data_IF_631037573062
#
_entry.id   IF_631037573062
#
_cell.length_a   1.000
_cell.length_b   1.000
_cell.length_c   1.000
_cell.angle_alpha   90.00
_cell.angle_beta   90.00
_cell.angle_gamma   90.00
#
_symmetry.space_group_name_H-M   'P 1'
#
loop_
_entity.id
_entity.type
_entity.pdbx_description
1 polymer ?
#
# COMPACT_ATOMS: atom_id res chain seq x y z
N UNK A 1 19.71 17.12 3.67
CA UNK A 1 18.53 16.72 5.04
C UNK A 1 17.13 16.88 4.20
N UNK A 2 17.24 18.52 4.76
CA UNK A 2 15.54 19.27 3.98
C UNK A 2 14.96 18.72 2.94
N UNK A 3 15.07 18.36 1.61
CA UNK A 3 14.72 17.80 0.95
C UNK A 3 14.10 16.24 0.95
N UNK A 4 15.05 15.46 1.86
CA UNK A 4 15.02 14.51 2.52
C UNK A 4 13.42 13.86 3.03
N UNK A 5 13.43 14.79 3.78
CA UNK A 5 12.48 15.11 4.80
C UNK A 5 10.59 15.52 4.15
N UNK A 6 11.33 16.51 3.12
CA UNK A 6 9.81 16.60 2.46
C UNK A 6 9.29 15.73 1.43
N UNK A 7 10.19 15.05 1.03
CA UNK A 7 10.05 13.61 0.43
C UNK A 7 9.00 12.60 1.36
N UNK A 8 10.05 12.50 2.42
CA UNK A 8 8.86 11.36 3.31
C UNK A 8 7.47 11.87 3.51
N UNK A 9 7.70 13.00 4.25
CA UNK A 9 5.93 14.53 4.32
C UNK A 9 5.31 13.74 2.86
N UNK A 10 5.48 13.92 1.65
CA UNK A 10 5.24 13.63 0.33
C UNK A 10 4.73 12.19 0.66
N UNK A 11 5.45 11.02 0.45
CA UNK A 11 4.76 9.98 0.77
C UNK A 11 3.71 9.70 2.15
N UNK A 12 3.64 10.19 3.32
CA UNK A 12 2.54 9.76 4.08
C UNK A 12 1.50 10.84 3.52
N UNK A 13 1.88 11.91 2.53
CA UNK A 13 0.21 12.61 1.71
C UNK A 13 -0.42 11.92 1.05
N UNK A 14 0.94 10.70 0.36
CA UNK A 14 0.35 9.97 -0.82
C UNK A 14 -0.59 8.78 -0.37
N UNK A 15 -0.06 8.34 0.55
CA UNK A 15 -0.77 7.55 1.67
C UNK A 15 -1.93 8.05 1.98
N UNK A 16 -2.29 8.99 2.47
CA UNK A 16 -3.20 9.59 3.01
C UNK A 16 -4.49 9.84 1.67
N UNK A 17 -3.83 10.60 0.91
CA UNK A 17 -4.63 10.28 -0.67
C UNK A 17 -5.52 9.30 -0.67
N UNK A 18 -4.54 8.33 -0.92
CA UNK A 18 -5.11 6.98 -1.08
C UNK A 18 -6.16 6.33 -0.72
N UNK A 19 -5.76 6.14 0.76
CA UNK A 19 -6.31 5.30 1.59
C UNK A 19 -7.69 5.64 2.31
N UNK A 20 -7.64 7.33 1.91
CA UNK A 20 -8.56 8.17 2.70
C UNK A 20 -9.55 8.54 1.56
N UNK A 21 -9.16 9.11 0.63
CA UNK A 21 -9.84 9.67 -0.38
C UNK A 21 -10.26 8.71 -2.01
N UNK A 22 -9.38 8.17 -2.29
CA UNK A 22 -9.31 7.46 -3.74
C UNK A 22 -9.48 5.97 -3.34
N UNK A 23 -9.88 5.51 -2.48
CA UNK A 23 -10.45 4.28 -2.43
C UNK A 23 -11.16 3.68 -3.19
N UNK A 24 -12.58 4.47 -3.22
CA UNK A 24 -13.78 4.60 -3.78
C UNK A 24 -14.48 3.00 -4.11
N UNK A 25 -14.80 2.21 -4.97
CA UNK A 25 -15.55 1.30 -4.70
C UNK A 25 -14.79 -0.55 -4.22
N UNK A 26 -13.17 -0.11 -4.43
CA UNK A 26 -12.41 -0.92 -3.95
C UNK A 26 -12.54 -1.11 -2.27
N UNK A 27 -12.52 -0.07 -1.71
CA UNK A 27 -12.77 0.20 -0.17
C UNK A 27 -14.24 -0.81 0.43
N UNK A 28 -15.42 -1.14 -0.41
CA UNK A 28 -15.93 -2.25 -0.38
C UNK A 28 -15.82 -3.33 -0.89
N UNK A 29 -15.22 -3.41 -2.39
CA UNK A 29 -15.19 -4.32 -2.88
C UNK A 29 -14.06 -5.74 -2.06
N UNK A 30 -12.76 -4.76 -1.37
CA UNK A 30 -12.15 -6.02 -1.04
C UNK A 30 -12.49 -6.38 0.31
N UNK A 31 -14.02 -6.00 0.82
CA UNK A 31 -14.56 -6.91 2.13
C UNK A 31 -15.59 -7.74 1.63
N UNK A 32 -15.38 -9.29 2.21
CA UNK A 32 -15.97 -10.60 2.07
C UNK A 32 -17.50 -10.23 1.57
N UNK A 33 -17.77 -9.47 3.42
CA UNK A 33 -19.07 -9.20 3.25
C UNK A 33 -19.69 -8.54 2.60
N UNK A 34 -19.00 -7.75 1.69
CA UNK A 34 -19.89 -6.64 0.49
C UNK A 34 -20.25 -7.88 -0.78
N UNK A 35 -19.23 -8.67 -0.72
CA UNK A 35 -19.87 -9.97 -1.84
C UNK A 35 -20.85 -10.55 -1.62
N UNK A 36 -20.57 -10.89 -0.16
CA UNK A 36 -22.37 -11.45 0.42
C UNK A 36 -23.61 -11.02 0.11
N UNK A 37 -23.50 -9.91 0.44
CA UNK A 37 -24.40 -9.17 0.42
C UNK A 37 -25.01 -8.76 -1.18
N UNK A 38 -23.89 -8.28 -1.90
CA UNK A 38 -24.24 -7.80 -3.68
C UNK A 38 -24.47 -8.76 -4.55
N UNK A 39 -23.25 -9.82 -4.39
CA UNK A 39 -23.18 -10.91 -5.08
C UNK A 39 -23.18 -12.67 -4.36
N UNK A 40 -24.22 -12.57 -4.44
CA UNK A 40 -24.20 -14.14 -2.73
C UNK A 40 -24.16 -15.36 -3.56
N UNK A 41 -24.13 -15.36 -4.75
CA UNK A 41 -24.12 -16.72 -5.98
C UNK A 41 -22.26 -17.34 -5.91
N UNK A 42 -22.34 -18.56 -5.19
CA UNK A 42 -21.17 -19.52 -5.04
C UNK A 42 -20.03 -19.43 -5.73
N UNK A 43 -19.91 -18.96 -6.95
CA UNK A 43 -19.17 -18.23 -7.96
C UNK A 43 -18.39 -17.42 -7.14
N UNK A 44 -19.02 -16.65 -6.98
CA UNK A 44 -17.93 -14.82 -6.93
C UNK A 44 -17.87 -14.87 -5.02
N UNK A 45 -18.20 -15.88 -4.31
CA UNK A 45 -16.87 -15.89 -3.15
C UNK A 45 -16.48 -15.62 -2.63
N UNK A 46 -15.12 -15.65 -3.76
CA UNK A 46 -13.97 -15.46 -3.71
C UNK A 46 -12.91 -14.15 -4.58
N UNK A 47 -14.05 -13.48 -5.03
CA UNK A 47 -13.67 -12.17 -6.07
C UNK A 47 -13.18 -11.10 -4.86
N UNK A 48 -13.86 -11.02 -3.48
CA UNK A 48 -12.55 -10.23 -2.69
C UNK A 48 -11.85 -10.01 -2.82
N UNK A 49 -11.00 -11.23 -2.94
CA UNK A 49 -9.67 -11.54 -2.90
C UNK A 49 -8.44 -10.81 -3.88
N UNK A 50 -9.07 -10.68 -5.62
CA UNK A 50 -8.85 -9.81 -6.30
C UNK A 50 -9.02 -8.49 -6.05
N UNK A 51 -10.30 -7.81 -5.59
CA UNK A 51 -10.33 -6.81 -5.35
C UNK A 51 -8.78 -6.15 -4.22
N UNK A 52 -9.24 -6.75 -3.46
CA UNK A 52 -8.05 -6.56 -2.00
C UNK A 52 -7.31 -6.49 -2.46
N UNK A 53 -6.56 -7.30 -3.77
CA UNK A 53 -5.10 -7.72 -4.08
C UNK A 53 -4.95 -6.34 -4.78
N UNK A 54 -6.02 -5.62 -5.60
CA UNK A 54 -5.60 -4.55 -6.46
C UNK A 54 -5.84 -3.62 -5.95
N UNK A 55 -6.78 -3.29 -4.98
CA UNK A 55 -6.92 -2.16 -3.62
C UNK A 55 -5.48 -2.26 -3.33
N UNK A 56 -4.72 -3.08 -2.75
CA UNK A 56 -3.19 -3.21 -2.33
C UNK A 56 -2.17 -2.49 -3.12
N UNK A 57 -2.64 -3.37 -4.54
CA UNK A 57 -1.42 -2.89 -5.53
C UNK A 57 -1.44 -0.91 -5.71
N UNK A 58 -2.85 -0.72 -5.77
CA UNK A 58 -2.89 0.63 -6.08
C UNK A 58 -2.57 1.15 -4.96
N UNK A 59 -2.56 1.22 -3.82
CA UNK A 59 -2.03 2.00 -2.84
C UNK A 59 -0.09 1.87 -2.68
N UNK A 60 0.24 0.87 -3.02
CA UNK A 60 1.91 0.57 -2.54
C UNK A 60 2.12 1.08 -4.05
N UNK A 61 1.63 1.44 -5.25
CA UNK A 61 2.03 2.25 -6.12
C UNK A 61 1.75 3.54 -5.72
N UNK A 62 1.01 4.30 -4.81
CA UNK A 62 0.70 5.01 -4.37
C UNK A 62 1.88 5.68 -3.30
N UNK A 63 2.89 4.89 -2.29
CA UNK A 63 3.44 5.42 -1.63
C UNK A 63 4.51 5.16 -2.63
N UNK A 64 5.23 4.55 -3.21
CA UNK A 64 6.06 4.26 -4.45
C UNK A 64 6.28 5.11 -5.56
N UNK A 65 5.27 6.11 -5.37
CA UNK A 65 5.63 6.87 -6.52
C UNK A 65 6.52 8.40 -6.44
N UNK A 66 6.86 8.42 -4.88
CA UNK A 66 8.31 9.25 -4.88
C UNK A 66 9.18 8.47 -4.88
N UNK A 67 9.60 7.50 -4.46
CA UNK A 67 10.66 6.91 -4.54
C UNK A 67 10.96 6.65 -6.28
N UNK A 68 9.97 5.74 -7.06
CA UNK A 68 9.98 5.92 -8.40
C UNK A 68 10.81 6.98 -8.96
N UNK A 69 10.02 8.30 -9.17
CA UNK A 69 10.65 9.89 -9.27
C UNK A 69 12.02 10.03 -9.06
N UNK A 70 12.63 9.64 -7.54
CA UNK A 70 13.66 10.13 -6.94
C UNK A 70 14.43 9.24 -7.77
N UNK A 71 14.62 7.70 -7.83
CA UNK A 71 15.49 7.12 -8.01
C UNK A 71 15.73 6.77 -9.62
N UNK A 72 14.63 7.51 -10.21
CA UNK A 72 15.00 7.84 -11.90
C UNK A 72 16.06 8.56 -12.68
N UNK A 73 15.96 9.63 -11.26
CA UNK A 73 16.74 10.64 -11.27
C UNK A 73 18.49 10.52 -10.67
N UNK A 74 18.33 9.34 -10.05
CA UNK A 74 19.68 8.93 -9.30
C UNK A 74 20.34 7.40 -9.82
N UNK A 75 19.97 7.34 -10.53
CA UNK A 75 20.07 5.93 -11.03
C UNK A 75 21.28 4.72 -11.07
N UNK A 76 22.76 5.65 -10.55
CA UNK A 76 23.63 4.90 -9.88
C UNK A 76 23.82 3.64 -8.64
N UNK A 77 22.40 3.74 -7.74
CA UNK A 77 22.11 3.21 -6.92
C UNK A 77 21.84 2.28 -7.00
N UNK A 78 22.08 1.39 -5.65
CA UNK A 78 22.26 -0.30 -5.49
C UNK A 78 20.61 -0.38 -5.01
N UNK A 79 20.11 0.84 -4.59
CA UNK A 79 18.66 0.51 -4.17
C UNK A 79 17.95 0.10 -5.72
N UNK A 80 18.18 1.32 -7.08
CA UNK A 80 17.37 0.36 -8.08
C UNK A 80 16.94 -0.93 -8.06
N UNK A 81 18.04 -1.81 -7.92
CA UNK A 81 18.26 -3.36 -7.92
C UNK A 81 17.05 -3.73 -7.07
N UNK A 82 16.70 -3.14 -5.72
CA UNK A 82 15.77 -3.53 -4.85
C UNK A 82 14.25 -2.93 -5.32
N UNK A 83 14.29 -2.22 -6.10
CA UNK A 83 12.67 -1.67 -6.20
C UNK A 83 12.08 -2.91 -6.64
N UNK A 84 12.17 -3.57 -7.22
CA UNK A 84 10.99 -4.38 -7.67
C UNK A 84 10.74 -4.97 -6.21
N UNK A 85 11.74 -5.56 -5.29
CA UNK A 85 11.45 -6.39 -4.34
C UNK A 85 10.86 -5.53 -3.33
N UNK A 86 11.47 -4.52 -2.92
CA UNK A 86 10.84 -3.32 -1.94
C UNK A 86 9.05 -3.45 -2.70
N UNK A 87 8.73 -3.15 -3.85
CA UNK A 87 7.31 -3.16 -4.01
C UNK A 87 6.68 -4.20 -4.01
N UNK A 88 7.23 -5.62 -4.78
CA UNK A 88 6.31 -6.49 -4.17
C UNK A 88 5.79 -6.69 -2.74
N UNK A 89 7.19 -6.83 -1.92
CA UNK A 89 7.23 -7.10 -0.02
C UNK A 89 6.09 -5.94 0.28
N UNK A 90 6.00 -4.56 -0.18
CA UNK A 90 5.08 -3.77 0.33
C UNK A 90 3.49 -3.99 -0.20
N UNK A 91 3.58 -4.73 -1.44
CA UNK A 91 2.19 -5.15 -1.94
C UNK A 91 1.45 -6.24 -1.29
N UNK A 92 2.44 -6.99 -0.94
CA UNK A 92 1.89 -8.36 0.27
C UNK A 92 1.40 -8.15 1.38
N UNK A 93 2.59 -7.73 1.94
CA UNK A 93 2.18 -6.86 3.35
C UNK A 93 0.88 -6.13 3.52
N UNK A 94 0.42 -4.98 2.88
CA UNK A 94 -0.29 -4.47 2.84
C UNK A 94 -1.64 -5.29 2.13
N UNK A 95 -1.81 -6.10 1.38
CA UNK A 95 -2.57 -6.74 1.16
C UNK A 95 -3.24 -8.27 2.60
N UNK A 96 -2.19 -8.34 3.22
CA UNK A 96 -2.08 -9.38 4.08
C UNK A 96 -3.16 -8.17 5.34
N UNK A 97 -2.34 -7.00 5.65
CA UNK A 97 -2.63 -6.29 6.47
C UNK A 97 -4.49 -5.93 6.57
N UNK A 98 -4.78 -5.58 5.11
CA UNK A 98 -5.74 -5.44 5.10
C UNK A 98 -7.08 -6.37 5.27
N UNK A 99 -6.22 -8.06 4.54
CA UNK A 99 -7.08 -8.69 4.92
C UNK A 99 -7.39 -9.09 6.63
N UNK A 100 -6.35 -8.83 7.39
CA UNK A 100 -6.58 -9.34 8.71
C UNK A 100 -7.97 -8.11 9.18
N UNK A 101 -7.30 -6.92 8.84
CA UNK A 101 -8.55 -5.41 9.28
C UNK A 101 -9.87 -5.74 9.11
N UNK A 102 -10.18 -6.08 7.30
CA UNK A 102 -11.59 -6.24 7.22
C UNK A 102 -12.16 -7.55 7.09
N UNK A 103 -11.47 -8.77 6.78
CA UNK A 103 -11.69 -9.72 6.61
C UNK A 103 -11.83 -10.45 8.12
N UNK A 104 -10.69 -10.56 8.58
CA UNK A 104 -10.57 -11.65 9.68
C UNK A 104 -10.76 -10.62 11.19
N UNK A 105 -10.87 -9.67 11.13
CA UNK A 105 -10.92 -8.83 12.30
C UNK A 105 -9.65 -8.97 13.40
N UNK A 106 -9.09 -9.36 12.91
CA UNK A 106 -7.40 -9.38 13.87
C UNK A 106 -7.05 -8.41 14.59
N UNK A 107 -6.99 -7.32 13.89
CA UNK A 107 -6.26 -6.02 13.76
C UNK A 107 -7.65 -4.63 13.41
N UNK A 108 -7.29 -3.93 14.23
CA UNK A 108 -7.87 -2.39 14.37
C UNK A 108 -7.52 -1.17 13.12
N UNK A 109 -8.12 -0.44 12.89
CA UNK A 109 -7.50 0.77 12.16
C UNK A 109 -6.06 1.22 12.80
N UNK A 110 -5.98 1.72 14.06
CA UNK A 110 -5.31 1.81 14.81
C UNK A 110 -3.70 1.06 13.84
N UNK A 111 -3.67 -0.17 14.50
CA UNK A 111 -2.65 -1.32 14.21
C UNK A 111 -2.49 -1.27 12.47
N UNK A 112 -3.17 -1.29 11.71
CA UNK A 112 -3.12 -1.34 10.46
C UNK A 112 -2.42 0.15 9.78
N UNK A 113 -2.77 1.41 10.39
CA UNK A 113 -1.86 2.72 10.17
C UNK A 113 -0.43 2.61 10.19
N UNK A 114 -0.14 2.17 11.81
CA UNK A 114 0.59 1.92 12.17
C UNK A 114 1.88 1.36 11.17
N UNK A 115 0.86 -0.09 10.47
CA UNK A 115 1.99 -0.82 10.08
C UNK A 115 2.43 0.00 8.42
N UNK A 116 0.73 0.84 8.16
CA UNK A 116 1.36 1.94 6.64
C UNK A 116 2.19 2.61 6.57
N UNK A 117 2.71 3.02 7.69
CA UNK A 117 3.55 4.27 8.22
C UNK A 117 4.51 3.32 8.39
N UNK A 118 4.96 2.68 8.95
CA UNK A 118 5.96 1.92 9.18
C UNK A 118 6.89 1.15 7.75
N UNK A 119 5.63 0.87 6.53
CA UNK A 119 5.83 0.26 5.48
C UNK A 119 6.72 2.12 4.54
N UNK A 120 6.07 3.11 4.83
CA UNK A 120 6.44 4.43 4.21
C UNK A 120 8.01 4.45 4.55
N UNK A 121 8.30 4.20 6.08
CA UNK A 121 9.27 4.66 6.99
C UNK A 121 10.36 4.06 6.22
N UNK A 122 10.36 2.62 6.44
CA UNK A 122 11.38 1.53 6.28
C UNK A 122 11.31 1.46 4.57
N UNK A 123 10.45 2.37 3.46
CA UNK A 123 10.89 2.39 1.93
C UNK A 123 11.71 3.64 1.28
N UNK A 124 10.99 4.52 2.30
CA UNK A 124 12.10 6.02 2.30
C UNK A 124 13.15 5.66 3.05
N UNK A 125 13.70 5.12 3.83
CA UNK A 125 14.67 4.61 4.57
C UNK A 125 15.92 4.25 3.13
N UNK A 126 15.36 3.19 2.52
CA UNK A 126 15.87 2.11 1.65
C UNK A 126 16.58 3.03 0.54
N UNK A 127 15.30 3.99 -0.16
CA UNK A 127 15.48 4.33 -1.43
C UNK A 127 15.98 6.04 -1.40
N UNK A 128 15.93 6.96 -0.23
CA UNK A 128 15.83 8.03 0.00
C UNK A 128 16.84 8.43 1.37
N UNK A 129 16.78 8.13 2.14
CA UNK A 129 17.76 8.49 3.62
C UNK A 129 18.91 8.11 3.48
N UNK A 130 19.31 6.95 3.24
CA UNK A 130 20.67 6.47 3.41
C UNK A 130 21.98 6.94 2.61
N UNK A 131 21.22 7.53 1.32
CA UNK A 131 21.82 7.95 0.04
C UNK A 131 22.55 9.52 0.53
#
# INVERSE_FOLDING_TARGET
MYLKIVLLLAMLFCHIVDDYYLQGWLASAKQKSWWKKNAPDKLYSNDYIMALCEHAFSWTFMIMLIPTIYTYFNPYDIAYKMYIFVFVFNWVTHCVVDDCKANKKNINLIHDQLIHVLQIIITWIIFIAIK
#
